data_IF_420727660596
#
_entry.id   IF_420727660596
#
_cell.length_a   1.000
_cell.length_b   1.000
_cell.length_c   1.000
_cell.angle_alpha   90.00
_cell.angle_beta   90.00
_cell.angle_gamma   90.00
#
_symmetry.space_group_name_H-M   'P 1'
#
loop_
_entity.id
_entity.type
_entity.pdbx_description
1 polymer ?
#
# COMPACT_ATOMS: atom_id res chain seq x y z
N UNK A 1 -42.83 -44.35 -0.43
CA UNK A 1 -43.59 -44.77 -1.11
C UNK A 1 -43.89 -43.94 -2.27
N UNK A 2 -42.96 -43.06 -2.94
CA UNK A 2 -42.66 -42.39 -4.00
C UNK A 2 -42.18 -42.84 -5.27
N UNK A 3 -41.25 -43.95 -5.30
CA UNK A 3 -40.18 -44.03 -6.71
C UNK A 3 -40.79 -45.94 -7.49
N UNK A 4 -41.46 -45.90 -8.12
CA UNK A 4 -41.62 -47.08 -8.47
C UNK A 4 -42.24 -47.33 -9.85
N UNK A 5 -41.68 -45.88 -10.42
CA UNK A 5 -42.13 -45.73 -11.96
C UNK A 5 -40.47 -45.15 -12.41
N UNK A 6 -39.99 -45.90 -13.68
CA UNK A 6 -39.29 -45.91 -14.38
C UNK A 6 -39.09 -44.12 -15.00
N UNK A 7 -40.02 -43.82 -15.34
CA UNK A 7 -39.81 -42.57 -15.69
C UNK A 7 -39.35 -41.33 -14.39
N UNK A 8 -39.70 -41.77 -12.92
CA UNK A 8 -39.24 -40.87 -12.01
C UNK A 8 -38.12 -41.24 -11.57
N UNK A 9 -36.98 -42.23 -12.26
CA UNK A 9 -35.72 -42.57 -12.72
C UNK A 9 -35.20 -41.43 -13.91
N UNK A 10 -35.71 -41.65 -14.59
CA UNK A 10 -34.90 -40.60 -15.86
C UNK A 10 -35.50 -39.21 -15.18
N UNK A 11 -36.04 -38.66 -14.92
CA UNK A 11 -36.39 -37.09 -14.67
C UNK A 11 -35.31 -37.25 -13.46
N UNK A 12 -35.20 -38.45 -12.47
CA UNK A 12 -34.20 -37.57 -11.62
C UNK A 12 -32.47 -37.69 -12.05
N UNK A 13 -32.30 -38.76 -12.96
CA UNK A 13 -31.28 -38.51 -13.60
C UNK A 13 -30.84 -37.35 -14.29
N UNK A 14 -31.60 -37.18 -15.12
CA UNK A 14 -31.69 -35.66 -15.60
C UNK A 14 -31.27 -34.36 -14.63
N UNK A 15 -32.03 -34.51 -13.64
CA UNK A 15 -31.75 -33.32 -12.54
C UNK A 15 -30.56 -33.31 -11.65
N UNK A 16 -29.94 -34.83 -11.41
CA UNK A 16 -28.34 -35.18 -11.03
C UNK A 16 -27.78 -34.51 -11.82
N UNK A 17 -27.80 -34.93 -12.96
CA UNK A 17 -26.76 -34.59 -14.35
C UNK A 17 -26.60 -33.25 -13.94
N UNK A 18 -27.72 -32.67 -14.64
CA UNK A 18 -27.41 -30.79 -14.42
C UNK A 18 -26.86 -30.28 -13.18
N UNK A 19 -27.20 -30.93 -11.58
CA UNK A 19 -27.01 -29.98 -10.67
C UNK A 19 -24.95 -30.65 -10.61
N UNK A 20 -24.66 -31.85 -11.26
CA UNK A 20 -23.54 -32.03 -11.11
C UNK A 20 -22.55 -31.08 -12.22
N UNK A 21 -23.19 -30.93 -13.22
CA UNK A 21 -22.79 -30.00 -14.67
C UNK A 21 -22.65 -28.68 -13.77
N UNK A 22 -23.39 -28.53 -13.07
CA UNK A 22 -23.97 -27.19 -12.55
C UNK A 22 -22.87 -26.68 -11.52
N UNK A 23 -22.48 -27.70 -10.19
CA UNK A 23 -21.65 -27.93 -9.24
C UNK A 23 -20.55 -27.45 -9.94
N UNK A 24 -20.27 -28.80 -10.99
CA UNK A 24 -18.51 -28.35 -11.51
C UNK A 24 -18.18 -27.12 -12.46
N UNK A 25 -19.28 -26.70 -13.08
CA UNK A 25 -18.76 -24.84 -13.42
C UNK A 25 -18.35 -24.25 -12.36
N UNK A 26 -19.53 -24.06 -10.95
CA UNK A 26 -18.96 -22.97 -10.03
C UNK A 26 -17.96 -23.18 -8.96
N UNK A 27 -17.48 -24.59 -9.41
CA UNK A 27 -16.21 -24.81 -8.91
C UNK A 27 -15.39 -24.55 -9.37
N UNK A 28 -15.34 -24.71 -10.99
CA UNK A 28 -14.22 -24.26 -11.72
C UNK A 28 -14.54 -22.23 -11.84
N UNK A 29 -15.20 -22.16 -12.43
CA UNK A 29 -14.98 -20.78 -12.17
C UNK A 29 -14.90 -19.65 -10.63
N UNK A 30 -15.02 -20.74 -9.84
CA UNK A 30 -15.09 -20.42 -7.95
C UNK A 30 -13.30 -20.18 -7.84
N UNK A 31 -12.26 -21.12 -8.70
CA UNK A 31 -11.13 -21.67 -8.14
C UNK A 31 -10.33 -20.72 -9.20
N UNK A 32 -10.91 -20.52 -10.34
CA UNK A 32 -10.34 -19.45 -11.53
C UNK A 32 -10.68 -18.08 -11.07
N UNK A 33 -11.54 -17.46 -9.83
CA UNK A 33 -11.40 -16.42 -9.68
C UNK A 33 -10.67 -16.01 -8.48
N UNK A 34 -10.07 -17.31 -7.74
CA UNK A 34 -9.54 -17.12 -6.33
C UNK A 34 -8.25 -17.01 -7.08
N UNK A 35 -8.02 -17.67 -7.90
CA UNK A 35 -6.11 -17.88 -7.95
C UNK A 35 -6.07 -16.51 -8.93
N UNK A 36 -6.91 -16.17 -10.13
CA UNK A 36 -6.85 -14.81 -10.62
C UNK A 36 -6.37 -13.54 -9.49
N UNK A 37 -7.59 -13.39 -8.87
CA UNK A 37 -7.18 -12.48 -7.85
C UNK A 37 -6.16 -12.24 -6.76
N UNK A 38 -5.50 -13.66 -6.43
CA UNK A 38 -4.32 -13.02 -5.77
C UNK A 38 -3.40 -12.80 -6.82
N UNK A 39 -3.28 -13.37 -8.27
CA UNK A 39 -1.99 -13.32 -9.22
C UNK A 39 -2.08 -11.97 -9.54
N UNK A 40 -2.95 -10.84 -9.89
CA UNK A 40 -3.69 -9.51 -10.12
C UNK A 40 -3.31 -8.83 -8.64
N UNK A 41 -3.58 -8.97 -7.64
CA UNK A 41 -3.12 -8.32 -6.60
C UNK A 41 -1.60 -8.08 -6.51
N UNK A 42 -0.73 -9.39 -6.75
CA UNK A 42 0.63 -9.11 -6.74
C UNK A 42 1.09 -8.66 -7.93
N UNK A 43 0.64 -8.38 -8.70
CA UNK A 43 0.87 -7.47 -10.24
C UNK A 43 0.75 -6.53 -10.25
N UNK A 44 -0.28 -5.79 -9.22
CA UNK A 44 -0.77 -4.80 -9.29
C UNK A 44 -0.31 -3.98 -8.18
N UNK A 45 0.48 -4.91 -6.84
CA UNK A 45 1.59 -3.92 -6.00
C UNK A 45 2.81 -4.07 -6.11
N UNK A 46 2.84 -4.58 -7.67
CA UNK A 46 4.51 -4.67 -8.05
C UNK A 46 4.30 -2.93 -9.22
N UNK A 47 3.32 -2.77 -9.99
CA UNK A 47 3.02 -1.86 -10.23
C UNK A 47 3.43 -0.39 -9.69
N UNK A 48 2.60 -0.66 -8.42
CA UNK A 48 2.06 0.07 -7.21
C UNK A 48 3.80 0.37 -6.45
N UNK A 49 4.37 -0.56 -6.76
CA UNK A 49 5.62 -0.24 -5.67
C UNK A 49 6.39 0.79 -7.09
N UNK A 50 6.66 0.38 -8.17
CA UNK A 50 7.29 1.35 -9.01
C UNK A 50 6.90 3.11 -9.61
N UNK A 51 5.45 3.08 -9.38
CA UNK A 51 4.47 4.11 -9.12
C UNK A 51 4.64 4.95 -7.66
N UNK A 52 4.73 4.49 -6.57
CA UNK A 52 5.32 4.92 -5.37
C UNK A 52 6.73 5.09 -5.20
N UNK A 53 7.58 4.48 -5.91
CA UNK A 53 8.75 4.72 -5.71
C UNK A 53 9.28 5.96 -6.85
N UNK A 54 8.92 6.15 -7.78
CA UNK A 54 8.70 7.28 -8.43
C UNK A 54 8.09 8.95 -8.01
N UNK A 55 6.67 8.37 -6.93
CA UNK A 55 6.61 9.46 -6.33
C UNK A 55 7.63 9.99 -5.34
N UNK A 56 7.74 8.89 -4.56
CA UNK A 56 8.59 9.41 -3.50
C UNK A 56 10.15 10.02 -4.08
N UNK A 57 10.70 9.86 -5.38
CA UNK A 57 11.85 10.59 -6.15
C UNK A 57 11.43 11.97 -6.53
N UNK A 58 10.47 12.23 -6.74
CA UNK A 58 9.74 13.30 -7.12
C UNK A 58 9.51 14.18 -6.03
N UNK A 59 9.10 13.58 -5.16
CA UNK A 59 9.13 14.42 -3.33
C UNK A 59 10.37 14.61 -2.66
N UNK A 60 11.46 13.81 -3.26
CA UNK A 60 13.04 13.96 -2.98
C UNK A 60 13.74 15.39 -3.47
N UNK A 61 12.67 15.22 -4.89
CA UNK A 61 13.30 16.29 -5.72
C UNK A 61 12.97 17.68 -5.66
N UNK A 62 11.31 17.73 -5.32
CA UNK A 62 10.89 19.13 -5.04
C UNK A 62 11.16 19.27 -3.45
N UNK A 63 11.57 18.53 -2.63
CA UNK A 63 12.38 19.18 -0.87
C UNK A 63 13.65 19.55 -1.56
N UNK A 64 14.01 19.11 -1.96
CA UNK A 64 15.55 19.13 -2.36
C UNK A 64 15.62 20.69 -3.19
N UNK A 65 14.79 20.69 -3.82
CA UNK A 65 14.86 22.26 -4.64
C UNK A 65 14.15 23.05 -3.83
N UNK A 66 13.39 23.13 -2.84
CA UNK A 66 13.04 24.29 -1.83
C UNK A 66 14.33 24.25 -0.61
N UNK A 67 15.05 23.05 -0.27
CA UNK A 67 16.39 23.77 0.50
C UNK A 67 17.18 24.57 -0.17
N UNK A 68 17.91 23.88 -1.55
CA UNK A 68 18.66 24.74 -2.38
C UNK A 68 17.96 26.20 -2.53
N UNK A 69 17.19 26.42 -2.26
CA UNK A 69 16.02 28.40 -2.83
C UNK A 69 16.59 28.84 -1.38
N UNK A 70 16.49 28.48 -0.14
CA UNK A 70 17.14 28.53 1.08
C UNK A 70 18.85 28.63 1.51
N UNK A 71 19.24 27.78 0.84
CA UNK A 71 20.71 27.60 0.81
C UNK A 71 21.55 28.78 -0.28
N UNK A 72 20.66 29.39 -1.01
CA UNK A 72 20.94 30.56 -1.79
C UNK A 72 20.86 31.74 -1.70
N UNK A 73 19.69 32.26 -0.62
CA UNK A 73 19.07 33.22 0.51
C UNK A 73 20.46 34.14 0.44
N UNK A 74 20.64 35.17 0.37
CA UNK A 74 21.33 36.26 0.89
C UNK A 74 21.90 36.22 2.30
N UNK A 75 20.71 36.22 2.88
CA UNK A 75 20.55 36.45 4.42
C UNK A 75 21.12 35.11 5.15
N UNK A 76 20.86 33.71 4.86
CA UNK A 76 21.30 32.98 5.03
C UNK A 76 22.54 32.36 4.91
N UNK A 77 23.18 32.88 3.92
CA UNK A 77 24.35 32.88 3.82
C UNK A 77 24.90 34.16 4.39
N UNK A 78 24.95 34.81 4.52
CA UNK A 78 25.79 35.39 5.37
C UNK A 78 25.40 35.06 6.76
N UNK A 79 24.76 35.12 7.64
CA UNK A 79 24.55 34.26 8.81
C UNK A 79 25.30 32.95 8.74
N UNK A 80 25.62 32.43 7.82
CA UNK A 80 26.59 31.15 8.03
C UNK A 80 28.14 31.62 7.70
N UNK A 81 28.23 32.82 7.10
CA UNK A 81 29.59 33.20 7.04
C UNK A 81 30.44 33.88 8.33
N UNK A 82 29.25 34.58 9.13
CA UNK A 82 29.89 35.29 10.62
C UNK A 82 30.54 34.43 11.06
N UNK A 83 30.10 32.77 11.21
CA UNK A 83 30.98 31.96 11.69
C UNK A 83 30.04 32.02 13.74
N UNK A 84 28.95 32.70 13.77
CA UNK A 84 28.56 32.62 14.95
C UNK A 84 26.99 31.88 15.41
N UNK A 85 27.49 30.74 15.75
CA UNK A 85 26.60 29.47 15.99
C UNK A 85 24.87 29.97 16.49
N UNK A 86 24.89 31.38 17.44
CA UNK A 86 23.78 31.36 17.99
C UNK A 86 22.72 32.25 16.53
N UNK A 87 23.51 33.30 15.98
CA UNK A 87 22.70 34.35 14.43
C UNK A 87 22.56 33.17 13.61
N UNK A 88 23.72 31.93 12.98
CA UNK A 88 23.46 30.54 12.24
C UNK A 88 21.72 29.96 12.86
N UNK A 89 21.57 29.91 14.09
CA UNK A 89 20.65 28.89 14.83
C UNK A 89 19.43 29.87 14.41
N UNK A 90 19.32 31.13 14.56
CA UNK A 90 17.94 31.63 14.57
C UNK A 90 17.68 31.92 13.11
N UNK A 91 18.82 31.98 12.08
CA UNK A 91 18.52 31.84 10.68
C UNK A 91 18.11 30.85 9.86
N UNK A 92 18.84 29.26 10.67
CA UNK A 92 17.85 28.29 10.44
C UNK A 92 16.36 27.94 10.74
N UNK A 93 16.48 28.60 12.00
CA UNK A 93 14.48 28.74 12.51
C UNK A 93 13.55 29.09 11.48
N UNK A 94 14.18 30.76 11.68
CA UNK A 94 13.19 31.49 10.50
C UNK A 94 13.38 30.86 9.04
N UNK A 95 14.58 30.38 8.64
CA UNK A 95 14.33 29.42 6.78
C UNK A 95 13.59 28.18 7.07
N UNK A 96 13.85 27.53 8.15
CA UNK A 96 12.93 25.88 8.34
C UNK A 96 11.37 26.78 8.24
N UNK A 97 11.00 26.98 8.98
CA UNK A 97 9.68 27.54 9.00
C UNK A 97 8.68 27.95 7.56
N UNK A 98 9.76 28.65 6.75
CA UNK A 98 9.27 28.73 5.13
C UNK A 98 9.47 27.98 4.33
N UNK A 99 10.01 26.72 4.36
CA UNK A 99 9.80 25.59 3.98
C UNK A 99 9.10 24.30 4.37
N UNK A 100 8.81 25.06 5.79
CA UNK A 100 7.88 23.76 6.74
C UNK A 100 8.70 22.55 7.22
N UNK A 101 10.67 22.58 7.01
CA UNK A 101 11.53 21.98 7.53
C UNK A 101 10.78 22.03 9.22
N UNK A 102 10.44 20.45 9.80
CA UNK A 102 10.64 20.48 10.94
C UNK A 102 11.79 20.47 11.56
N UNK A 103 13.00 20.40 10.95
CA UNK A 103 14.36 20.06 11.81
C UNK A 103 15.20 20.72 10.46
N UNK A 104 16.02 21.57 11.02
CA UNK A 104 17.32 22.62 9.88
C UNK A 104 18.17 22.26 10.63
N UNK A 105 19.71 21.54 10.48
CA UNK A 105 20.55 21.62 10.60
C UNK A 105 22.08 22.09 9.66
N UNK A 106 22.63 22.49 9.97
CA UNK A 106 23.89 23.04 9.55
C UNK A 106 25.32 22.50 10.03
N UNK A 107 26.03 21.88 8.90
CA UNK A 107 26.68 20.97 9.22
C UNK A 107 28.02 21.37 8.35
N UNK A 108 29.26 21.42 8.82
CA UNK A 108 30.29 21.85 8.53
C UNK A 108 31.15 20.63 7.31
N UNK A 109 32.14 20.59 6.69
CA UNK A 109 32.61 20.26 5.64
C UNK A 109 33.52 19.17 5.88
N UNK A 110 33.69 18.85 7.44
CA UNK A 110 34.16 17.53 8.48
C UNK A 110 33.22 16.87 8.46
N UNK A 111 31.72 17.29 8.52
CA UNK A 111 30.46 16.09 8.95
C UNK A 111 30.56 16.69 10.43
N UNK A 112 31.03 17.87 11.10
CA UNK A 112 30.42 17.77 11.99
C UNK A 112 29.13 19.07 12.17
N UNK A 113 27.91 19.34 13.56
CA UNK A 113 27.24 19.96 13.40
C UNK A 113 27.74 21.44 13.74
N UNK A 114 27.44 22.57 13.21
CA UNK A 114 27.85 23.62 13.69
C UNK A 114 26.22 24.34 14.60
N UNK A 115 25.11 24.15 13.87
CA UNK A 115 24.12 24.44 15.04
C UNK A 115 22.89 23.81 14.19
N UNK A 116 21.40 24.06 15.10
CA UNK A 116 20.62 23.24 14.87
C UNK A 116 19.59 24.23 14.89
N UNK A 117 17.95 23.96 14.29
CA UNK A 117 16.72 24.94 14.81
C UNK A 117 16.14 24.60 16.13
N UNK A 118 17.10 23.85 16.99
CA UNK A 118 16.18 23.55 17.99
C UNK A 118 17.49 24.45 19.34
N UNK A 119 18.64 24.46 18.69
CA UNK A 119 19.76 25.50 19.03
C UNK A 119 21.33 25.37 18.55
N UNK A 120 22.34 25.53 20.30
CA UNK A 120 23.92 25.02 19.65
C UNK A 120 24.00 24.19 20.61
N UNK A 121 23.09 23.49 21.44
CA UNK A 121 23.40 22.39 22.72
C UNK A 121 24.02 20.73 21.73
N UNK A 122 24.58 21.16 20.60
CA UNK A 122 25.08 19.60 19.46
C UNK A 122 26.30 20.08 19.02
N UNK A 123 26.58 21.33 18.79
CA UNK A 123 27.87 22.37 18.04
C UNK A 123 28.94 21.68 18.10
N UNK A 124 29.53 20.99 17.64
CA UNK A 124 30.64 20.05 17.29
C UNK A 124 30.81 18.56 17.44
N UNK A 125 29.44 17.98 17.42
CA UNK A 125 29.16 17.00 17.41
C UNK A 125 29.42 16.04 16.28
N UNK A 126 29.34 14.64 15.80
CA UNK A 126 29.16 14.11 14.78
C UNK A 126 27.97 14.63 14.17
N UNK A 127 27.73 14.63 13.18
CA UNK A 127 26.05 14.95 12.22
C UNK A 127 26.05 12.91 12.24
N UNK A 128 25.03 12.13 12.24
CA UNK A 128 24.45 11.47 12.41
C UNK A 128 24.37 10.30 11.10
N UNK A 129 24.25 11.32 9.90
CA UNK A 129 24.17 10.37 8.64
C UNK A 129 25.37 10.79 7.92
N UNK A 130 26.56 10.14 8.14
CA UNK A 130 27.73 10.64 7.13
C UNK A 130 27.64 10.33 5.88
N UNK A 131 26.99 9.71 5.90
CA UNK A 131 26.74 8.93 4.32
C UNK A 131 26.11 10.12 2.93
N UNK A 132 24.88 10.54 3.48
CA UNK A 132 24.41 11.94 3.18
C UNK A 132 25.17 13.03 2.94
N UNK A 133 25.99 13.41 3.96
CA UNK A 133 27.45 14.28 3.83
C UNK A 133 28.27 14.03 2.46
N UNK A 134 28.54 12.76 2.39
CA UNK A 134 29.36 12.40 1.26
C UNK A 134 28.54 12.11 0.28
N UNK A 135 27.61 12.18 0.15
CA UNK A 135 26.56 12.18 -1.46
C UNK A 135 26.23 13.15 -1.96
N UNK A 136 26.28 14.28 -0.95
CA UNK A 136 25.89 16.21 -1.33
C UNK A 136 27.25 16.62 -1.52
N UNK A 137 28.08 16.45 -1.06
CA UNK A 137 29.60 16.71 -1.19
C UNK A 137 30.22 16.23 -2.97
N UNK A 138 29.79 15.06 -3.25
CA UNK A 138 30.06 14.08 -4.28
C UNK A 138 29.12 14.88 -6.17
N UNK A 139 27.93 14.58 -5.36
CA UNK A 139 26.66 14.78 -5.95
C UNK A 139 25.78 16.25 -5.90
N UNK A 140 26.35 17.25 -5.41
CA UNK A 140 26.00 18.84 -5.06
C UNK A 140 24.40 18.62 -4.82
N UNK A 141 23.56 17.68 -4.34
CA UNK A 141 22.31 16.82 -3.26
C UNK A 141 22.63 15.96 -3.24
N UNK A 142 21.75 15.60 -2.42
CA UNK A 142 21.56 14.61 -1.48
C UNK A 142 20.23 14.45 -0.80
N UNK A 143 19.58 12.88 -0.98
CA UNK A 143 18.67 12.73 0.49
C UNK A 143 18.04 11.68 0.79
N UNK A 144 17.91 10.95 1.99
CA UNK A 144 17.86 9.77 2.80
C UNK A 144 16.74 9.98 3.48
N UNK A 145 16.26 9.06 4.23
CA UNK A 145 15.57 8.66 5.39
C UNK A 145 16.24 8.35 6.51
N UNK A 146 15.83 9.07 7.77
CA UNK A 146 16.88 8.40 9.08
C UNK A 146 15.77 9.11 10.28
N UNK A 147 16.01 8.12 11.38
CA UNK A 147 15.69 8.64 12.75
C UNK A 147 16.61 9.59 13.64
N UNK A 148 15.54 10.67 13.97
CA UNK A 148 16.48 11.77 15.15
C UNK A 148 15.41 11.46 16.18
N UNK A 149 16.23 10.70 17.25
CA UNK A 149 14.91 10.50 18.08
C UNK A 149 14.17 9.41 18.00
N UNK A 150 13.14 9.32 18.56
CA UNK A 150 12.00 8.46 18.20
C UNK A 150 11.15 8.54 16.63
N UNK A 151 11.54 9.81 16.35
CA UNK A 151 10.76 10.37 14.60
C UNK A 151 11.31 9.44 13.26
N UNK A 152 10.76 9.49 12.64
CA UNK A 152 11.23 9.57 11.21
C UNK A 152 11.20 10.66 10.40
N UNK A 153 12.49 10.94 9.38
CA UNK A 153 12.71 12.02 8.76
C UNK A 153 13.02 11.64 7.60
N UNK A 154 12.46 12.71 6.25
CA UNK A 154 12.87 12.47 4.97
C UNK A 154 14.16 13.83 5.16
N UNK A 155 15.54 13.15 4.80
CA UNK A 155 16.21 14.80 4.96
C UNK A 155 16.65 14.82 3.54
N UNK A 156 16.87 16.36 3.30
CA UNK A 156 17.71 16.79 2.21
C UNK A 156 19.07 17.43 2.55
N UNK A 157 20.05 17.40 1.80
CA UNK A 157 21.38 17.88 1.81
C UNK A 157 21.57 18.69 0.81
N UNK A 158 21.65 20.13 0.77
CA UNK A 158 22.46 20.81 -0.32
C UNK A 158 23.77 21.69 0.29
N UNK A 159 24.35 22.23 -0.56
CA UNK A 159 25.55 23.17 -0.28
C UNK A 159 25.38 24.65 0.26
N UNK A 160 25.71 24.73 1.00
CA UNK A 160 25.34 26.51 1.09
C UNK A 160 27.33 27.19 0.56
N UNK A 161 26.93 27.84 -0.40
CA UNK A 161 28.22 28.33 -1.39
C UNK A 161 28.28 29.76 -1.12
N UNK A 162 29.40 30.13 -0.71
CA UNK A 162 29.91 31.61 -0.75
C UNK A 162 31.72 31.73 -0.96
N UNK A 163 32.47 31.69 -1.81
CA UNK A 163 31.69 31.50 -3.45
C UNK A 163 31.79 29.56 -3.67
N UNK A 164 32.55 29.14 -2.81
CA UNK A 164 32.94 28.00 -2.78
C UNK A 164 31.65 27.10 -2.04
N UNK A 165 31.71 25.88 -1.64
CA UNK A 165 30.83 25.54 -0.60
C UNK A 165 31.41 25.47 0.56
N UNK A 166 30.90 25.80 1.99
CA UNK A 166 31.55 26.41 2.86
C UNK A 166 31.00 25.63 4.36
N UNK A 167 29.76 25.00 3.80
CA UNK A 167 29.04 24.16 4.82
C UNK A 167 27.87 23.47 4.01
N UNK A 168 27.06 22.30 4.38
CA UNK A 168 25.99 21.86 4.59
C UNK A 168 24.49 22.37 5.08
N UNK A 169 23.46 22.50 4.64
CA UNK A 169 22.55 22.69 5.47
C UNK A 169 21.82 21.56 4.65
N UNK A 170 21.32 20.86 6.42
CA UNK A 170 20.45 19.22 5.75
C UNK A 170 19.02 20.39 6.57
N UNK A 171 18.11 19.73 5.97
CA UNK A 171 16.59 19.84 6.75
C UNK A 171 16.07 18.48 6.61
N UNK A 172 15.50 18.37 7.51
CA UNK A 172 14.37 17.08 7.66
C UNK A 172 12.63 17.41 7.73
N UNK A 173 12.08 16.68 6.78
CA UNK A 173 10.09 16.78 7.01
C UNK A 173 10.22 15.14 7.82
N UNK A 174 9.26 15.52 8.91
CA UNK A 174 8.43 14.46 9.37
C UNK A 174 8.13 13.35 8.11
N UNK A 175 8.13 12.27 9.25
CA UNK A 175 7.54 11.28 8.05
C UNK A 175 6.30 10.98 9.03
N UNK A 176 5.03 11.56 8.51
CA UNK A 176 3.96 11.40 9.73
C UNK A 176 3.03 10.99 8.77
N UNK A 177 1.78 10.70 9.50
CA UNK A 177 0.75 10.35 8.99
C UNK A 177 -0.38 10.98 7.98
N UNK A 178 0.01 11.90 7.83
CA UNK A 178 -0.55 13.09 6.89
C UNK A 178 0.10 12.90 5.68
N UNK A 179 1.99 12.44 5.72
CA UNK A 179 2.36 11.91 4.33
C UNK A 179 1.84 10.51 4.16
N UNK A 180 1.67 9.63 4.51
CA UNK A 180 1.06 8.59 4.48
C UNK A 180 -0.30 8.84 3.49
N UNK A 181 -1.53 9.42 4.28
CA UNK A 181 -2.76 9.95 3.34
C UNK A 181 -2.24 10.29 2.31
N UNK A 182 -1.46 11.25 2.38
CA UNK A 182 -1.49 11.70 0.41
C UNK A 182 -1.18 10.72 -0.22
N UNK A 183 0.07 9.93 -0.02
CA UNK A 183 0.75 8.86 -0.83
C UNK A 183 0.08 8.13 -0.70
N UNK A 184 -1.02 7.29 0.08
CA UNK A 184 -2.47 6.54 -0.23
C UNK A 184 -3.18 7.00 -1.18
N UNK A 185 -3.75 8.25 -1.13
CA UNK A 185 -4.06 9.33 -2.10
C UNK A 185 -3.60 8.56 -3.43
N UNK A 186 -2.81 8.89 -3.66
CA UNK A 186 -2.30 8.89 -4.90
C UNK A 186 -1.48 7.82 -5.66
N UNK A 187 -1.66 6.95 -4.78
CA UNK A 187 -1.33 5.45 -4.79
C UNK A 187 -2.65 4.52 -5.11
N UNK A 188 -3.52 4.94 -4.31
CA UNK A 188 -5.06 4.24 -4.12
C UNK A 188 -4.16 2.49 -3.52
N UNK A 189 -3.08 2.71 -2.91
CA UNK A 189 -2.77 1.85 -1.72
C UNK A 189 -2.91 2.35 -0.19
N UNK A 190 -2.97 1.60 1.02
CA UNK A 190 -2.42 1.58 2.31
C UNK A 190 -0.75 1.66 2.33
N UNK A 191 -0.86 2.90 3.10
CA UNK A 191 0.73 3.16 2.96
C UNK A 191 1.37 3.49 4.42
N UNK A 192 2.16 2.31 5.51
CA UNK A 192 2.43 2.47 6.49
C UNK A 192 4.04 2.11 6.68
N UNK A 193 4.68 3.36 7.42
CA UNK A 193 6.18 3.96 7.19
C UNK A 193 6.70 3.21 8.30
N UNK A 194 7.29 2.15 8.83
CA UNK A 194 7.66 1.17 9.46
C UNK A 194 9.15 1.10 9.36
N UNK A 195 9.65 0.95 10.82
CA UNK A 195 10.63 0.89 11.40
C UNK A 195 11.27 -0.18 12.02
N UNK A 196 12.01 -1.33 11.57
CA UNK A 196 12.68 -2.81 12.11
C UNK A 196 13.61 -2.68 13.00
N UNK A 197 13.16 -2.65 14.42
CA UNK A 197 14.35 -3.10 15.32
C UNK A 197 14.67 -3.80 15.27
N UNK A 198 16.07 -4.07 16.16
CA UNK A 198 17.09 -4.47 15.96
C UNK A 198 16.87 -6.18 16.34
N UNK A 199 15.92 -6.25 17.05
CA UNK A 199 14.60 -7.64 17.92
C UNK A 199 14.10 -8.14 16.71
N UNK A 200 13.87 -7.55 15.13
CA UNK A 200 13.42 -7.69 14.57
C UNK A 200 11.70 -7.43 14.18
N UNK A 201 11.18 -6.83 15.27
CA UNK A 201 9.85 -6.02 14.90
C UNK A 201 9.81 -5.05 14.91
N UNK A 202 9.02 -4.77 14.10
CA UNK A 202 8.27 -3.40 13.32
C UNK A 202 7.69 -2.73 14.38
N UNK A 203 7.89 -1.23 14.49
CA UNK A 203 7.69 -0.18 14.89
C UNK A 203 7.27 0.93 13.92
N UNK A 204 5.89 0.89 14.03
CA UNK A 204 5.02 1.91 13.12
C UNK A 204 5.75 3.13 13.04
N UNK A 205 5.63 3.80 12.28
CA UNK A 205 6.35 5.23 12.31
C UNK A 205 4.82 6.19 11.89
N UNK A 206 4.20 5.92 11.08
CA UNK A 206 3.27 6.67 10.50
C UNK A 206 2.51 5.77 10.00
N UNK A 207 1.00 5.91 9.18
CA UNK A 207 0.26 5.09 8.77
C UNK A 207 -1.20 5.73 7.89
N UNK A 208 -1.64 5.55 6.73
CA UNK A 208 -3.13 5.78 6.28
C UNK A 208 -3.97 4.84 7.04
N UNK A 209 -3.78 3.90 7.37
CA UNK A 209 -4.50 3.29 8.07
C UNK A 209 -5.31 3.78 9.43
N UNK A 210 -6.46 3.67 9.34
CA UNK A 210 -7.19 4.18 10.86
C UNK A 210 -6.75 3.39 12.37
N UNK A 211 -6.68 3.61 13.26
CA UNK A 211 -6.07 3.58 14.53
C UNK A 211 -5.72 1.79 14.80
N UNK A 212 -7.21 1.84 14.45
CA UNK A 212 -8.00 0.07 14.70
C UNK A 212 -7.21 -1.02 13.67
N UNK A 213 -6.45 -0.37 12.98
CA UNK A 213 -5.60 -1.51 11.99
C UNK A 213 -4.16 -1.36 12.07
N UNK A 214 -4.35 -0.26 12.70
CA UNK A 214 -2.85 -0.03 13.03
C UNK A 214 -2.12 -1.43 14.07
N UNK A 215 -2.85 -2.00 14.87
CA UNK A 215 -2.04 -2.90 15.83
C UNK A 215 -1.63 -4.14 15.38
N UNK A 216 -2.60 -4.24 14.13
CA UNK A 216 -1.70 -5.07 13.48
C UNK A 216 -0.87 -5.19 12.65
N UNK A 217 -0.44 -3.75 12.55
CA UNK A 217 0.97 -3.46 11.52
C UNK A 217 2.11 -3.95 12.36
N UNK A 218 2.19 -4.42 13.56
CA UNK A 218 3.10 -4.90 14.40
C UNK A 218 3.55 -6.30 13.48
N UNK A 219 2.93 -7.03 12.97
CA UNK A 219 3.31 -8.25 12.52
C UNK A 219 2.61 -8.96 11.34
N UNK A 220 3.33 -8.81 10.07
CA UNK A 220 3.01 -9.43 8.95
C UNK A 220 2.12 -10.54 8.43
N UNK A 221 1.81 -11.36 9.56
CA UNK A 221 1.05 -12.53 9.81
C UNK A 221 0.05 -12.43 9.64
N UNK A 222 -0.53 -11.16 10.77
CA UNK A 222 -1.43 -11.16 11.33
C UNK A 222 -2.17 -10.10 10.11
N UNK A 223 -1.76 -8.91 9.57
CA UNK A 223 -1.92 -8.42 8.67
C UNK A 223 -2.56 -9.53 7.41
N UNK A 224 -1.76 -10.47 6.78
CA UNK A 224 -2.22 -11.41 5.70
C UNK A 224 -3.17 -12.36 6.56
N UNK A 225 -3.77 -12.83 7.58
CA UNK A 225 -4.72 -13.24 8.17
C UNK A 225 -5.91 -11.97 7.83
N UNK A 226 -5.59 -10.61 8.28
CA UNK A 226 -6.82 -9.87 7.86
C UNK A 226 -7.34 -9.41 6.54
N UNK A 227 -6.75 -10.30 5.31
CA UNK A 227 -6.85 -10.26 4.38
C UNK A 227 -6.22 -9.10 3.44
N UNK A 228 -5.38 -8.33 3.52
CA UNK A 228 -4.48 -7.84 2.99
C UNK A 228 -3.45 -8.40 2.36
N UNK A 229 -3.25 -7.70 1.19
CA UNK A 229 -1.84 -8.08 0.45
C UNK A 229 -1.15 -6.78 0.80
N UNK A 230 0.21 -7.76 0.99
CA UNK A 230 1.66 -6.50 1.54
C UNK A 230 2.76 -6.64 0.75
N UNK A 231 3.08 -5.66 0.55
CA UNK A 231 4.80 -5.57 -0.11
C UNK A 231 5.69 -4.29 0.49
N UNK A 232 6.72 -5.10 1.19
CA UNK A 232 7.58 -4.27 1.86
C UNK A 232 8.41 -3.78 1.00
N UNK A 233 9.21 -2.13 0.81
CA UNK A 233 9.97 -1.53 -0.01
C UNK A 233 11.09 -1.04 1.37
N UNK A 234 12.41 -1.06 1.56
CA UNK A 234 13.27 -0.59 1.86
C UNK A 234 13.57 0.95 1.41
N UNK A 235 13.72 2.22 2.09
CA UNK A 235 13.96 3.37 1.76
C UNK A 235 15.63 2.87 2.34
N UNK A 236 16.24 3.70 1.10
CA UNK A 236 17.73 4.39 1.20
C UNK A 236 17.89 5.30 2.67
N UNK A 237 18.28 4.34 3.84
CA UNK A 237 17.53 5.36 5.03
C UNK A 237 19.44 4.80 5.57
N UNK A 238 19.81 6.05 6.70
CA UNK A 238 21.18 5.68 7.18
C UNK A 238 20.81 5.48 8.86
N UNK A 239 21.32 4.54 9.68
CA UNK A 239 21.06 4.17 10.67
C UNK A 239 20.11 3.15 11.01
N UNK A 240 19.14 3.55 11.93
CA UNK A 240 18.20 2.35 11.59
C UNK A 240 17.26 2.45 10.51
N UNK A 241 16.44 0.97 10.14
CA UNK A 241 16.11 0.43 8.82
C UNK A 241 14.60 1.43 8.42
N UNK A 242 14.66 2.05 7.65
CA UNK A 242 13.05 2.72 7.83
C UNK A 242 12.53 2.21 6.57
N UNK A 243 11.20 1.18 6.21
CA UNK A 243 10.61 1.00 5.49
C UNK A 243 9.40 1.32 5.02
N UNK A 244 8.99 0.94 4.15
CA UNK A 244 7.34 1.35 3.49
C UNK A 244 6.34 -0.42 3.33
N UNK A 245 5.55 -0.02 4.18
CA UNK A 245 4.47 -0.99 3.75
C UNK A 245 3.11 -0.89 3.40
N UNK A 246 3.23 -1.02 1.57
CA UNK A 246 2.28 -1.24 0.71
C UNK A 246 1.03 -2.07 1.12
N UNK A 247 -0.10 -1.64 1.44
CA UNK A 247 -0.66 -2.80 1.91
C UNK A 247 -2.44 -2.42 0.44
N UNK A 248 -2.66 -3.39 0.18
CA UNK A 248 -4.15 -3.61 -0.77
C UNK A 248 -4.79 -4.50 0.44
N UNK A 249 -6.29 -3.93 0.64
CA UNK A 249 -6.97 -5.03 0.96
C UNK A 249 -7.81 -6.04 0.03
N UNK A 250 -7.84 -7.21 -0.24
CA UNK A 250 -8.24 -8.28 -1.08
C UNK A 250 -9.78 -8.13 -0.93
N UNK A 251 -10.34 -7.68 0.39
CA UNK A 251 -11.70 -7.45 0.30
C UNK A 251 -12.32 -6.58 -0.54
N UNK A 252 -11.56 -5.44 -1.05
CA UNK A 252 -12.17 -4.21 -1.80
C UNK A 252 -11.35 -5.10 -2.97
N UNK A 253 -10.16 -5.27 -3.21
CA UNK A 253 -9.97 -6.01 -4.72
C UNK A 253 -11.04 -7.08 -5.10
N UNK A 254 -11.43 -7.83 -4.54
CA UNK A 254 -12.26 -9.25 -4.44
C UNK A 254 -13.89 -8.29 -4.66
N UNK A 255 -14.39 -7.35 -4.29
CA UNK A 255 -15.34 -6.48 -4.02
C UNK A 255 -16.11 -6.53 -5.54
N UNK A 256 -15.95 -6.71 -6.96
CA UNK A 256 -16.24 -6.89 -7.76
C UNK A 256 -16.63 -7.62 -8.65
N UNK A 257 -15.53 -9.32 -7.72
CA UNK A 257 -15.60 -10.24 -8.33
C UNK A 257 -17.11 -11.15 -7.18
N UNK A 258 -17.19 -10.38 -5.66
CA UNK A 258 -18.46 -10.93 -5.40
C UNK A 258 -19.70 -10.75 -5.83
N UNK A 259 -20.22 -9.86 -6.28
CA UNK A 259 -21.14 -9.64 -7.63
C UNK A 259 -21.17 -10.29 -8.62
N UNK A 260 -20.29 -10.70 -9.69
CA UNK A 260 -19.93 -11.74 -10.31
C UNK A 260 -20.56 -13.19 -9.75
N UNK A 261 -20.35 -13.56 -8.59
CA UNK A 261 -19.95 -14.54 -7.88
C UNK A 261 -21.55 -14.34 -7.59
N UNK A 262 -22.36 -13.86 -6.76
CA UNK A 262 -23.89 -13.63 -6.83
C UNK A 262 -24.67 -14.22 -7.88
N UNK A 263 -24.53 -13.12 -8.68
CA UNK A 263 -24.79 -13.06 -10.05
C UNK A 263 -25.07 -14.78 -10.53
N UNK A 264 -23.90 -15.68 -10.45
CA UNK A 264 -23.90 -16.61 -11.35
C UNK A 264 -24.41 -18.10 -10.04
N UNK A 265 -24.67 -17.30 -8.99
CA UNK A 265 -24.78 -17.92 -7.92
C UNK A 265 -26.48 -18.10 -8.36
N UNK A 266 -27.21 -16.72 -8.72
CA UNK A 266 -28.66 -16.59 -9.24
C UNK A 266 -28.82 -17.41 -10.38
N UNK A 267 -28.08 -16.93 -11.63
CA UNK A 267 -28.41 -17.92 -12.80
C UNK A 267 -28.22 -19.57 -12.47
N UNK A 268 -27.70 -19.91 -11.64
CA UNK A 268 -27.51 -21.43 -11.48
C UNK A 268 -28.96 -21.82 -10.87
N UNK A 269 -29.26 -21.07 -9.66
CA UNK A 269 -30.64 -21.41 -8.60
C UNK A 269 -32.10 -21.03 -9.49
N UNK A 270 -31.64 -20.50 -10.95
CA UNK A 270 -32.64 -20.29 -11.79
C UNK A 270 -32.90 -21.22 -12.81
N UNK A 271 -31.69 -21.58 -12.98
CA UNK A 271 -31.06 -22.75 -13.86
C UNK A 271 -32.26 -24.26 -13.18
N UNK A 272 -31.61 -24.49 -12.38
CA UNK A 272 -31.72 -25.18 -11.29
C UNK A 272 -33.55 -25.37 -11.17
N UNK A 273 -34.21 -24.06 -11.40
CA UNK A 273 -35.76 -23.74 -10.91
C UNK A 273 -36.18 -24.19 -12.54
N UNK A 274 -35.58 -23.57 -13.08
CA UNK A 274 -36.27 -23.44 -14.85
C UNK A 274 -36.29 -25.26 -15.28
N UNK A 275 -34.82 -26.30 -15.32
CA UNK A 275 -34.89 -27.48 -15.29
C UNK A 275 -36.08 -28.24 -14.19
N UNK A 276 -36.21 -28.06 -13.29
CA UNK A 276 -37.14 -28.70 -12.61
C UNK A 276 -38.67 -28.63 -12.66
N UNK A 277 -38.97 -27.10 -13.18
CA UNK A 277 -40.36 -27.25 -13.74
C UNK A 277 -40.81 -27.63 -15.13
N UNK A 278 -39.48 -27.50 -15.78
CA UNK A 278 -39.20 -27.95 -17.36
C UNK A 278 -39.23 -29.82 -17.14
N UNK A 279 -38.82 -30.14 -16.31
CA UNK A 279 -39.13 -31.89 -16.35
C UNK A 279 -40.03 -32.33 -15.82
N UNK A 280 -40.82 -31.03 -14.50
CA UNK A 280 -42.77 -31.34 -14.26
C UNK A 280 -43.40 -31.47 -15.35
N UNK A 281 -43.35 -30.48 -16.44
CA UNK A 281 -44.04 -30.26 -17.36
C UNK A 281 -43.66 -31.43 -18.77
N UNK A 282 -42.45 -31.88 -19.34
CA UNK A 282 -42.22 -33.10 -19.80
C UNK A 282 -43.09 -34.05 -19.20
N UNK A 283 -42.98 -34.66 -17.95
CA UNK A 283 -43.63 -35.67 -17.34
C UNK A 283 -45.19 -35.63 -17.57
N UNK A 284 -45.93 -34.27 -17.86
CA UNK A 284 -47.42 -33.94 -17.95
C UNK A 284 -47.76 -33.85 -19.36
N UNK A 285 -46.56 -33.66 -20.58
CA UNK A 285 -47.17 -33.58 -21.62
C UNK A 285 -47.44 -35.11 -22.52
N UNK A 286 -45.68 -35.50 -22.03
CA UNK A 286 -45.87 -37.28 -22.51
C UNK A 286 -46.97 -37.93 -21.75
N UNK A 287 -47.48 -37.73 -20.66
CA UNK A 287 -48.33 -38.68 -19.89
C UNK A 287 -49.99 -38.67 -20.16
N UNK A 288 -50.60 -37.28 -20.50
CA UNK A 288 -51.31 -37.49 -21.45
C UNK A 288 -52.07 -38.05 -22.60
N UNK A 289 -51.68 -38.26 -23.17
CA UNK A 289 -51.53 -39.07 -24.52
C UNK A 289 -51.53 -40.23 -24.57
N UNK A 290 -50.97 -41.34 -23.58
CA UNK A 290 -50.13 -42.56 -23.20
C UNK A 290 -51.86 -43.02 -21.89
N UNK A 291 -51.74 -42.22 -21.38
CA UNK A 291 -53.28 -42.87 -20.78
C UNK A 291 -54.44 -42.77 -21.32
N UNK A 292 -54.65 -42.04 -22.17
CA UNK A 292 -55.69 -41.57 -23.12
C UNK A 292 -55.60 -43.69 -24.43
N UNK A 293 -54.36 -43.70 -25.02
CA UNK A 293 -54.47 -45.00 -25.57
C UNK A 293 -55.18 -45.86 -24.54
N UNK A 294 -54.20 -46.32 -23.51
CA UNK A 294 -54.44 -47.49 -22.41
C UNK A 294 -55.96 -47.40 -22.24
N UNK A 295 -57.12 -46.63 -21.81
CA UNK A 295 -58.44 -46.66 -22.03
C UNK A 295 -59.30 -46.83 -22.99
N UNK A 296 -58.19 -46.74 -24.02
CA UNK A 296 -59.09 -47.68 -25.59
C UNK A 296 -59.37 -49.23 -25.70
N UNK A 297 -57.74 -49.88 -25.11
CA UNK A 297 -57.60 -51.21 -24.69
C UNK A 297 -58.38 -51.48 -23.93
N UNK A 298 -59.19 -51.01 -23.11
CA UNK A 298 -60.01 -51.63 -21.86
C UNK A 298 -61.34 -51.88 -22.69
N UNK A 299 -61.68 -51.17 -23.41
CA UNK A 299 -63.19 -50.86 -24.05
C UNK A 299 -63.69 -51.97 -25.64
N UNK A 300 -62.50 -52.67 -25.65
CA UNK A 300 -63.01 -53.81 -26.50
C UNK A 300 -62.30 -55.06 -25.64
#
# INVERSE_FOLDING_TARGET
MLFHSLRARIALVFVVLMLVAQAAAFLVINSVILKNAHRNAEEQLSVAERVFAQILRGNSEQLTQAASVVALDFGFREAVATHDSKTVASALRNHGDRVHADVVMLVDLDGKLIADSGGVGREGMAFPFPKLIRTVATKGDASSFGMIGPRAYQLVAVPVKAPIAIAWVVMGFAVDDALARDLSSLTSLDVSFLTVGDDGKWGVLASSLPHDARDALTDQAQLAANGYATRVMRLHSEGRTVAVLLERSLNEALAPFKRLQTTLLLITLLGVLVSSVGSVLMARSVTRPIAALTQFSKRI
#
